data_IF_043442227784
#
_entry.id   IF_043442227784
#
_cell.length_a   1.000
_cell.length_b   1.000
_cell.length_c   1.000
_cell.angle_alpha   90.00
_cell.angle_beta   90.00
_cell.angle_gamma   90.00
#
_symmetry.space_group_name_H-M   'P 1'
#
loop_
_entity.id
_entity.type
_entity.pdbx_description
1 polymer ?
#
# COMPACT_ATOMS: atom_id res chain seq x y z
N UNK A 1 -17.21 3.39 16.59
CA UNK A 1 -16.07 2.44 16.53
C UNK A 1 -16.15 0.83 16.92
N UNK A 2 -16.28 -0.14 15.80
CA UNK A 2 -17.03 -1.42 16.15
C UNK A 2 -16.09 -2.23 17.62
N UNK A 3 -16.89 -2.20 17.90
CA UNK A 3 -16.59 -3.31 19.38
C UNK A 3 -16.25 -4.48 19.37
N UNK A 4 -15.48 -5.34 19.26
CA UNK A 4 -15.04 -6.65 19.12
C UNK A 4 -15.07 -7.26 20.64
N UNK A 5 -15.80 -8.36 20.98
CA UNK A 5 -15.89 -9.11 22.32
C UNK A 5 -13.99 -9.60 22.42
N UNK A 6 -13.58 -9.78 23.58
CA UNK A 6 -12.06 -10.49 23.78
C UNK A 6 -12.44 -12.00 23.37
N UNK A 7 -13.67 -12.62 22.72
CA UNK A 7 -13.76 -13.91 22.55
C UNK A 7 -14.23 -13.76 21.32
N UNK A 8 -14.46 -12.84 20.66
CA UNK A 8 -14.65 -12.71 19.41
C UNK A 8 -13.25 -12.98 18.62
N UNK A 9 -12.65 -12.08 19.13
CA UNK A 9 -10.96 -11.26 18.77
C UNK A 9 -10.21 -13.05 18.98
N UNK A 10 -10.51 -13.42 20.07
CA UNK A 10 -9.68 -14.73 20.62
C UNK A 10 -10.54 -16.32 19.44
N UNK A 11 -11.26 -15.98 19.40
CA UNK A 11 -11.84 -17.32 18.07
C UNK A 11 -11.18 -16.83 16.82
N UNK A 12 -11.53 -15.94 16.63
CA UNK A 12 -10.91 -15.25 15.21
C UNK A 12 -9.42 -15.85 14.97
N UNK A 13 -8.74 -15.11 16.09
CA UNK A 13 -7.29 -15.81 15.72
C UNK A 13 -6.83 -17.10 15.93
N UNK A 14 -7.56 -17.92 16.90
CA UNK A 14 -7.42 -19.39 16.68
C UNK A 14 -7.82 -19.87 15.17
N UNK A 15 -9.02 -19.39 14.64
CA UNK A 15 -9.51 -20.01 13.40
C UNK A 15 -8.08 -19.95 12.65
N UNK A 16 -7.47 -18.75 12.29
CA UNK A 16 -6.89 -18.17 11.52
C UNK A 16 -5.51 -18.72 11.52
N UNK A 17 -4.70 -19.10 13.12
CA UNK A 17 -3.47 -19.73 13.35
C UNK A 17 -3.56 -20.98 13.08
N UNK A 18 -4.82 -22.00 13.13
CA UNK A 18 -5.00 -23.23 12.27
C UNK A 18 -4.99 -23.42 11.30
N UNK A 19 -5.61 -22.53 10.61
CA UNK A 19 -5.29 -22.47 8.78
C UNK A 19 -3.75 -22.22 8.20
N UNK A 20 -3.08 -21.08 9.13
CA UNK A 20 -2.14 -20.76 8.46
C UNK A 20 -1.18 -21.93 8.92
N UNK A 21 -1.12 -22.73 10.25
CA UNK A 21 0.00 -23.80 10.37
C UNK A 21 -0.06 -24.69 9.40
N UNK A 22 -1.51 -24.53 8.29
CA UNK A 22 -1.48 -25.94 7.31
C UNK A 22 -0.82 -25.52 6.06
N UNK A 23 -0.45 -23.91 5.93
CA UNK A 23 0.06 -23.81 4.74
C UNK A 23 1.59 -23.35 4.67
N UNK A 24 2.19 -23.92 3.86
CA UNK A 24 3.71 -23.78 3.41
C UNK A 24 3.91 -22.13 3.42
N UNK A 25 5.52 -21.93 4.09
CA UNK A 25 5.81 -20.21 4.05
C UNK A 25 5.87 -19.91 2.49
N UNK A 26 6.55 -20.49 1.56
CA UNK A 26 6.47 -20.21 0.06
C UNK A 26 4.69 -20.17 -0.54
N UNK A 27 3.72 -19.58 -0.75
CA UNK A 27 2.88 -19.45 -1.26
C UNK A 27 2.76 -19.28 -2.84
N UNK A 28 2.09 -20.23 -3.74
CA UNK A 28 1.95 -20.26 -5.09
C UNK A 28 0.25 -19.46 -5.38
N UNK A 29 0.52 -19.34 -6.28
CA UNK A 29 -0.72 -18.23 -7.11
C UNK A 29 -0.47 -17.92 -8.55
N UNK A 30 -1.43 -18.30 -9.08
CA UNK A 30 -1.84 -18.41 -10.32
C UNK A 30 -2.61 -17.08 -10.57
N UNK A 31 -1.96 -15.96 -11.82
CA UNK A 31 -3.47 -15.41 -11.99
C UNK A 31 -4.40 -15.78 -12.47
N UNK A 32 -5.23 -14.80 -12.91
CA UNK A 32 -5.38 -13.00 -12.17
C UNK A 32 -5.22 -13.16 -11.11
N UNK A 33 -4.36 -11.87 -10.62
CA UNK A 33 -4.26 -11.60 -9.05
C UNK A 33 -3.85 -10.14 -8.30
N UNK A 34 -4.98 -9.50 -7.66
CA UNK A 34 -4.47 -8.75 -7.41
C UNK A 34 -3.26 -8.17 -6.25
N UNK A 35 -2.39 -7.96 -5.97
CA UNK A 35 -1.21 -7.58 -5.32
C UNK A 35 -1.43 -5.92 -4.08
N UNK A 36 -1.60 -6.55 -2.88
CA UNK A 36 -1.54 -4.80 -2.16
C UNK A 36 -0.62 -4.93 -1.28
N UNK A 37 0.44 -3.54 -1.39
CA UNK A 37 1.22 -3.28 -0.14
C UNK A 37 0.58 -2.66 0.94
N UNK A 38 1.35 -2.00 1.54
CA UNK A 38 0.95 -1.41 2.86
C UNK A 38 -0.77 -1.03 2.99
N UNK A 39 -1.42 -1.31 4.66
CA UNK A 39 -2.09 -0.66 4.63
C UNK A 39 -1.90 0.39 6.19
N UNK A 40 -1.53 0.00 6.70
CA UNK A 40 -0.92 0.87 8.11
C UNK A 40 -2.36 1.12 8.38
N UNK A 41 -3.14 -0.02 8.95
CA UNK A 41 -4.64 0.73 9.84
C UNK A 41 -5.15 1.68 8.85
N UNK A 42 -5.42 2.20 7.92
CA UNK A 42 -6.35 2.53 7.09
C UNK A 42 -7.22 1.57 6.51
N UNK A 43 -8.23 1.89 7.27
CA UNK A 43 -9.38 0.87 7.36
C UNK A 43 -10.55 1.05 5.75
N UNK A 44 -10.79 2.45 6.13
CA UNK A 44 -11.67 3.09 4.67
C UNK A 44 -10.76 2.94 3.37
N UNK A 45 -9.64 3.13 3.49
CA UNK A 45 -8.96 2.33 2.39
C UNK A 45 -9.10 1.26 1.76
N UNK A 46 -8.38 0.20 2.89
CA UNK A 46 -8.97 -1.22 2.67
C UNK A 46 -10.25 -1.79 1.91
N UNK A 47 -11.06 -0.88 3.07
CA UNK A 47 -12.94 -1.55 2.12
C UNK A 47 -12.76 -0.65 1.14
N UNK A 48 -12.67 0.25 0.42
CA UNK A 48 -12.47 1.03 -1.19
C UNK A 48 -11.74 0.19 -1.55
N UNK A 49 -10.81 -0.20 -1.64
CA UNK A 49 -9.86 -0.96 -2.76
C UNK A 49 -10.25 -2.69 -2.53
N UNK A 50 -11.08 -3.06 -1.79
CA UNK A 50 -11.92 -4.66 -1.59
C UNK A 50 -13.10 -4.37 -2.42
N UNK A 51 -13.71 -3.40 -2.35
CA UNK A 51 -14.88 -3.25 -3.11
C UNK A 51 -15.23 -2.81 -4.68
N UNK A 52 -13.64 -2.72 -4.76
CA UNK A 52 -13.52 -2.59 -6.56
C UNK A 52 -14.55 -3.43 -7.14
N UNK A 53 -15.28 -3.03 -8.67
CA UNK A 53 -15.76 -3.90 -9.25
C UNK A 53 -14.65 -4.72 -10.34
N UNK A 54 -15.38 -5.84 -11.08
CA UNK A 54 -14.55 -6.29 -12.37
C UNK A 54 -14.94 -5.63 -13.35
N UNK A 55 -14.13 -4.84 -13.83
CA UNK A 55 -14.31 -4.49 -15.26
C UNK A 55 -15.17 -4.87 -16.58
N UNK A 56 -15.35 -6.04 -16.48
CA UNK A 56 -15.31 -6.89 -17.25
C UNK A 56 -17.13 -7.37 -17.26
N UNK A 57 -18.24 -7.17 -16.37
CA UNK A 57 -18.82 -7.21 -15.97
C UNK A 57 -20.15 -6.11 -16.65
N UNK A 58 -21.38 -6.80 -17.48
CA UNK A 58 -22.40 -5.79 -18.31
C UNK A 58 -23.43 -5.83 -17.28
N UNK A 59 -23.78 -4.22 -17.47
CA UNK A 59 -24.97 -3.92 -16.22
C UNK A 59 -25.87 -4.41 -15.84
N UNK A 60 -26.52 -5.89 -15.84
CA UNK A 60 -27.40 -6.47 -15.58
C UNK A 60 -27.67 -7.76 -14.44
N UNK A 61 -26.43 -8.15 -14.72
CA UNK A 61 -25.90 -9.20 -13.12
C UNK A 61 -26.00 -8.76 -11.89
N UNK A 62 -26.39 -8.93 -10.96
CA UNK A 62 -26.00 -8.60 -9.55
C UNK A 62 -24.67 -8.06 -8.84
N UNK A 63 -24.55 -7.28 -8.62
CA UNK A 63 -23.00 -6.58 -8.45
C UNK A 63 -22.48 -7.65 -7.30
N UNK A 64 -21.27 -8.35 -8.38
CA UNK A 64 -20.37 -9.00 -7.90
C UNK A 64 -18.84 -8.15 -7.29
N UNK A 65 -18.77 -8.17 -5.89
CA UNK A 65 -17.85 -7.29 -5.28
C UNK A 65 -16.69 -7.61 -5.93
N UNK A 66 -15.13 -7.19 -6.16
CA UNK A 66 -14.11 -7.53 -6.13
C UNK A 66 -12.99 -8.59 -5.40
N UNK A 67 -13.81 -8.20 -3.59
CA UNK A 67 -13.55 -9.22 -2.30
C UNK A 67 -13.71 -10.31 -2.63
N UNK A 68 -15.00 -10.47 -3.59
CA UNK A 68 -15.52 -12.56 -3.34
C UNK A 68 -14.78 -13.00 -5.09
N UNK A 69 -14.16 -12.46 -5.76
CA UNK A 69 -14.03 -12.84 -7.16
C UNK A 69 -12.67 -12.98 -7.09
N UNK A 70 -11.94 -12.11 -6.95
CA UNK A 70 -10.82 -11.85 -7.34
C UNK A 70 -9.60 -12.47 -6.03
N UNK A 71 -8.50 -13.06 -6.87
CA UNK A 71 -7.35 -13.50 -6.01
C UNK A 71 -6.54 -12.17 -5.43
N UNK A 72 -6.29 -12.11 -4.12
CA UNK A 72 -5.59 -11.23 -3.49
C UNK A 72 -3.86 -11.72 -3.16
N UNK A 73 -2.87 -10.96 -2.93
CA UNK A 73 -1.83 -11.16 -1.90
C UNK A 73 -1.95 -9.92 -1.43
N UNK A 74 -1.55 -10.00 -0.32
CA UNK A 74 -0.96 -9.23 0.84
C UNK A 74 0.05 -9.26 1.05
N UNK A 75 1.09 -7.90 1.28
CA UNK A 75 2.32 -8.08 1.25
C UNK A 75 3.04 -7.42 2.58
N UNK A 76 1.92 -7.38 3.45
CA UNK A 76 1.92 -7.04 5.55
C UNK A 76 1.80 -5.84 5.73
N UNK A 77 2.55 -5.25 6.56
CA UNK A 77 1.96 -4.52 7.08
C UNK A 77 0.61 -3.82 7.48
N UNK A 78 -0.27 -4.75 7.86
CA UNK A 78 -1.75 -4.24 8.03
C UNK A 78 -2.06 -2.87 9.16
N UNK A 79 -1.09 -3.19 10.20
CA UNK A 79 -1.55 -2.69 10.97
C UNK A 79 -0.50 -1.60 11.67
N UNK A 80 -0.55 -0.97 12.41
CA UNK A 80 0.43 0.34 12.87
C UNK A 80 -0.01 1.47 12.38
N UNK A 81 0.77 2.92 12.77
CA UNK A 81 0.87 4.44 12.30
C UNK A 81 -1.33 4.39 11.96
N UNK A 82 -2.18 3.99 11.43
CA UNK A 82 -3.31 4.41 11.32
C UNK A 82 -4.32 3.70 12.77
N UNK A 83 -5.21 4.62 12.63
CA UNK A 83 -5.91 4.23 13.98
C UNK A 83 -6.74 3.23 13.83
N UNK A 84 -7.27 2.10 13.13
CA UNK A 84 -8.27 1.29 12.33
C UNK A 84 -7.53 -0.16 12.32
N UNK A 85 -6.49 -0.22 12.99
CA UNK A 85 -5.49 -1.00 12.56
C UNK A 85 -6.15 -2.87 12.74
N UNK A 86 -7.07 -2.65 14.41
CA UNK A 86 -7.88 -4.01 14.47
C UNK A 86 -9.15 -4.34 13.31
N UNK A 87 -9.45 -2.95 13.05
CA UNK A 87 -10.48 -3.18 11.75
C UNK A 87 -9.77 -3.63 10.84
N UNK A 88 -8.76 -3.27 10.35
CA UNK A 88 -7.94 -4.21 9.02
C UNK A 88 -7.88 -5.36 9.27
N UNK A 89 -7.12 -5.81 10.54
CA UNK A 89 -6.74 -7.12 10.78
C UNK A 89 -7.78 -8.15 10.64
N UNK A 90 -8.38 -7.95 11.34
CA UNK A 90 -9.87 -8.58 11.55
C UNK A 90 -10.53 -9.02 10.31
N UNK A 91 -11.17 -7.65 9.41
CA UNK A 91 -11.39 -7.94 7.65
C UNK A 91 -10.30 -9.00 7.16
N UNK A 92 -9.11 -8.69 7.11
CA UNK A 92 -8.29 -9.11 6.48
C UNK A 92 -7.98 -10.32 6.69
N UNK A 93 -7.90 -11.21 8.17
CA UNK A 93 -8.39 -12.32 8.64
C UNK A 93 -9.56 -13.06 8.41
N UNK A 94 -10.80 -12.79 8.28
CA UNK A 94 -11.87 -12.56 8.19
C UNK A 94 -12.39 -13.34 6.64
N UNK A 95 -11.71 -12.89 5.84
CA UNK A 95 -11.64 -12.82 4.67
C UNK A 95 -10.64 -14.48 4.09
N UNK A 96 -9.69 -14.12 4.93
CA UNK A 96 -8.52 -14.78 4.28
C UNK A 96 -9.20 -16.42 5.11
N UNK A 97 -9.98 -16.67 6.13
CA UNK A 97 -10.76 -17.90 6.72
C UNK A 97 -12.21 -17.69 5.83
N UNK A 98 -12.63 -16.80 5.61
CA UNK A 98 -13.60 -17.56 4.67
C UNK A 98 -13.14 -17.84 2.66
N UNK A 99 -12.56 -17.46 2.48
CA UNK A 99 -11.34 -17.43 1.10
C UNK A 99 -10.27 -18.37 1.21
N UNK A 100 -9.51 -18.92 1.74
CA UNK A 100 -8.42 -19.30 2.01
C UNK A 100 -7.39 -19.58 0.61
N UNK A 101 -8.02 -20.04 -0.19
CA UNK A 101 -6.87 -19.88 -1.55
C UNK A 101 -7.43 -18.30 -2.36
N UNK A 102 -8.12 -17.67 -2.41
CA UNK A 102 -8.17 -16.25 -2.79
C UNK A 102 -7.60 -15.60 -1.93
N UNK A 103 -7.04 -15.45 -0.80
CA UNK A 103 -6.49 -14.38 -0.18
C UNK A 103 -5.04 -15.12 0.39
N UNK A 104 -4.09 -14.82 -0.11
CA UNK A 104 -2.79 -14.99 0.67
C UNK A 104 -2.03 -13.66 1.60
N UNK A 105 -1.77 -13.70 2.58
CA UNK A 105 -1.62 -13.00 3.50
C UNK A 105 0.34 -13.35 3.68
N UNK A 106 1.29 -12.33 3.26
CA UNK A 106 2.14 -12.41 3.92
C UNK A 106 2.59 -11.58 4.99
N UNK A 107 3.68 -11.78 5.71
CA UNK A 107 3.95 -10.68 6.99
C UNK A 107 4.88 -9.96 6.42
N UNK A 108 4.62 -8.74 7.43
CA UNK A 108 5.55 -7.95 7.01
C UNK A 108 6.10 -7.28 8.42
N UNK A 109 6.57 -6.24 8.38
CA UNK A 109 7.58 -6.22 9.33
C UNK A 109 7.11 -5.70 10.77
N UNK A 110 5.87 -5.23 10.90
CA UNK A 110 4.86 -4.62 11.65
C UNK A 110 4.26 -5.57 12.26
N UNK A 111 3.94 -6.86 11.44
CA UNK A 111 3.56 -8.27 12.39
C UNK A 111 4.31 -8.97 13.31
N UNK A 112 5.41 -8.42 13.68
CA UNK A 112 6.25 -8.79 15.01
C UNK A 112 6.19 -8.08 16.26
N UNK A 113 6.16 -9.69 17.47
CA UNK A 113 5.94 -9.07 18.72
C UNK A 113 7.79 -7.68 19.10
N UNK A 114 8.68 -8.17 18.46
CA UNK A 114 9.46 -7.36 18.13
C UNK A 114 9.45 -6.00 17.64
N UNK A 115 8.62 -5.75 16.72
CA UNK A 115 8.39 -4.30 15.85
C UNK A 115 7.73 -3.59 16.74
N UNK A 116 6.50 -4.40 17.21
CA UNK A 116 5.27 -3.71 18.43
C UNK A 116 6.00 -3.18 19.34
N UNK A 117 7.39 -3.86 19.94
CA UNK A 117 7.75 -3.44 20.98
C UNK A 117 9.19 -2.40 20.93
N UNK A 118 9.74 -2.48 19.26
CA UNK A 118 11.64 -1.98 19.42
C UNK A 118 11.73 -1.72 17.97
N UNK A 119 10.98 -1.83 16.98
CA UNK A 119 11.54 -2.42 15.23
C UNK A 119 12.46 -3.27 14.84
N UNK A 120 12.25 -4.02 14.39
CA UNK A 120 12.84 -5.50 14.04
C UNK A 120 12.40 -6.72 13.10
N UNK A 121 12.37 -6.62 12.01
CA UNK A 121 12.30 -7.87 10.98
C UNK A 121 13.04 -7.63 9.77
N UNK A 122 13.81 -9.09 9.34
CA UNK A 122 14.74 -8.60 7.83
C UNK A 122 13.97 -7.71 6.92
N UNK A 123 14.00 -6.89 6.50
CA UNK A 123 13.64 -5.65 5.65
C UNK A 123 15.03 -4.82 5.22
N UNK A 124 15.36 -5.35 3.76
CA UNK A 124 16.44 -4.58 2.86
C UNK A 124 15.61 -3.38 2.14
N UNK A 125 16.42 -2.13 2.37
CA UNK A 125 15.88 -0.92 1.59
C UNK A 125 17.08 -0.84 0.34
N UNK A 126 16.51 -0.16 -0.60
CA UNK A 126 16.91 -0.04 -1.89
C UNK A 126 17.63 0.93 -1.85
N UNK A 127 19.63 0.90 -2.56
CA UNK A 127 20.19 1.84 -2.08
C UNK A 127 20.49 2.01 -3.77
N UNK A 128 19.96 3.58 -3.63
CA UNK A 128 20.60 4.27 -5.42
C UNK A 128 22.16 4.92 -5.08
N UNK A 129 23.23 3.62 -4.78
CA UNK A 129 24.25 4.41 -5.01
C UNK A 129 24.96 4.50 -6.69
N UNK A 130 25.70 5.19 -7.12
CA UNK A 130 26.31 4.98 -8.25
C UNK A 130 26.71 3.69 -8.64
N UNK A 131 26.31 3.00 -9.30
CA UNK A 131 26.17 1.69 -9.68
C UNK A 131 28.15 0.50 -9.73
N UNK A 132 28.13 -0.21 -8.58
CA UNK A 132 28.88 -1.21 -8.75
C UNK A 132 28.92 -2.19 -9.79
N UNK A 133 28.91 -2.45 -10.80
CA UNK A 133 28.54 -3.94 -11.67
C UNK A 133 28.70 -4.81 -10.92
N UNK A 134 28.72 -4.94 -9.72
CA UNK A 134 28.57 -6.35 -8.93
C UNK A 134 27.51 -6.51 -8.20
N UNK A 135 26.65 -7.64 -7.67
CA UNK A 135 26.25 -7.65 -6.53
C UNK A 135 26.74 -6.82 -5.51
N UNK A 136 26.09 -6.38 -4.61
CA UNK A 136 26.14 -5.47 -3.31
C UNK A 136 25.50 -5.54 -2.24
N UNK A 137 25.34 -5.41 -0.73
CA UNK A 137 25.10 -5.76 0.36
C UNK A 137 25.24 -4.94 1.32
N UNK A 138 24.70 -3.71 1.54
CA UNK A 138 25.74 -2.76 2.22
C UNK A 138 24.71 -2.41 3.67
N UNK A 139 25.44 -1.81 5.10
CA UNK A 139 24.16 -2.20 5.90
C UNK A 139 23.68 -0.60 5.59
N UNK A 140 22.18 -0.83 6.40
CA UNK A 140 21.02 -0.16 5.85
C UNK A 140 20.89 1.18 7.34
N UNK A 141 21.99 1.84 7.26
CA UNK A 141 22.05 2.70 8.00
C UNK A 141 20.24 3.81 8.66
N UNK A 142 19.59 3.87 7.43
CA UNK A 142 18.68 4.83 7.41
C UNK A 142 17.60 3.60 8.22
N UNK A 143 17.82 2.80 8.72
CA UNK A 143 16.60 1.76 9.61
C UNK A 143 17.55 1.16 10.68
N UNK A 144 19.19 1.42 10.48
CA UNK A 144 19.81 0.54 11.81
C UNK A 144 19.84 -1.10 11.52
N UNK A 145 18.99 -1.12 10.70
CA UNK A 145 18.99 -3.13 10.55
C UNK A 145 18.64 -3.38 9.25
N UNK A 146 19.13 -4.34 8.50
CA UNK A 146 19.42 -5.09 7.70
C UNK A 146 20.41 -4.46 7.06
N UNK A 147 20.62 -4.80 5.48
CA UNK A 147 21.42 -4.72 4.53
C UNK A 147 20.24 -3.43 3.27
N UNK A 148 21.03 -3.11 2.26
CA UNK A 148 20.66 -2.35 0.77
C UNK A 148 21.53 -3.12 -0.11
N UNK A 149 20.76 -3.13 -1.25
CA UNK A 149 21.07 -3.80 -1.80
C UNK A 149 20.86 -3.01 -3.77
N UNK A 150 21.75 -3.51 -4.65
CA UNK A 150 21.64 -2.37 -5.77
C UNK A 150 21.03 -3.16 -6.97
N UNK A 151 21.21 -2.30 -7.74
CA UNK A 151 20.48 -3.22 -8.95
C UNK A 151 21.07 -4.67 -9.65
N UNK A 152 22.16 -4.62 -9.41
CA UNK A 152 23.51 -6.13 -9.94
C UNK A 152 22.85 -7.12 -8.94
N UNK A 153 22.53 -6.99 -7.58
CA UNK A 153 21.75 -8.10 -6.83
C UNK A 153 20.52 -8.22 -7.45
N UNK A 154 19.95 -7.80 -7.40
CA UNK A 154 18.43 -7.99 -8.27
C UNK A 154 18.42 -8.40 -9.35
N UNK A 155 19.08 -7.83 -10.25
CA UNK A 155 19.34 -8.80 -11.66
C UNK A 155 19.71 -10.20 -11.24
N UNK A 156 20.54 -10.51 -10.77
CA UNK A 156 21.10 -11.51 -10.37
C UNK A 156 20.14 -12.82 -9.06
N UNK A 157 19.52 -12.23 -8.56
CA UNK A 157 18.64 -12.80 -8.00
C UNK A 157 17.62 -13.08 -8.53
N UNK A 158 16.89 -12.36 -9.69
CA UNK A 158 15.98 -12.77 -10.79
C UNK A 158 16.53 -14.40 -11.54
N UNK A 159 17.77 -13.44 -12.10
CA UNK A 159 18.22 -14.85 -12.51
C UNK A 159 18.62 -16.34 -12.13
N UNK A 160 19.02 -16.13 -10.84
CA UNK A 160 19.18 -17.38 -10.02
C UNK A 160 17.84 -18.32 -9.65
N UNK A 161 16.28 -17.63 -9.32
CA UNK A 161 15.37 -17.95 -9.26
C UNK A 161 14.39 -18.15 -10.05
N UNK A 162 15.11 -17.72 -11.57
CA UNK A 162 14.41 -17.74 -12.71
C UNK A 162 13.18 -16.95 -12.66
N UNK A 163 12.91 -16.29 -12.06
CA UNK A 163 11.84 -15.28 -12.09
C UNK A 163 11.77 -13.64 -12.92
N UNK A 164 11.26 -13.21 -13.06
CA UNK A 164 10.44 -12.15 -14.03
C UNK A 164 11.12 -10.73 -13.21
N UNK A 165 10.25 -10.99 -11.94
CA UNK A 165 10.02 -9.31 -11.38
C UNK A 165 9.88 -9.84 -9.81
N UNK A 166 10.60 -9.33 -8.84
CA UNK A 166 10.46 -9.32 -7.33
C UNK A 166 9.16 -7.93 -6.73
N UNK A 167 7.99 -8.18 -6.66
CA UNK A 167 7.53 -7.50 -6.08
C UNK A 167 7.49 -7.23 -4.43
N UNK A 168 7.07 -6.17 -4.09
CA UNK A 168 7.36 -6.21 -2.57
C UNK A 168 6.61 -4.34 -1.81
N UNK A 169 6.38 -4.99 -0.56
CA UNK A 169 5.79 -3.52 0.14
C UNK A 169 6.85 -2.82 1.04
N UNK A 170 6.88 -1.99 1.98
CA UNK A 170 7.51 -1.59 2.89
C UNK A 170 8.29 0.31 2.48
N UNK A 171 8.37 -0.14 1.57
CA UNK A 171 8.57 1.52 1.36
C UNK A 171 7.55 2.47 0.98
N UNK A 172 7.34 3.79 1.51
CA UNK A 172 6.05 4.56 0.95
C UNK A 172 6.90 4.95 -0.40
N UNK A 173 6.31 4.82 -1.33
CA UNK A 173 6.59 5.28 -2.32
C UNK A 173 5.47 6.89 -2.93
N UNK A 174 5.86 7.96 -3.45
CA UNK A 174 4.67 9.55 -3.54
C UNK A 174 3.92 9.09 -4.74
N UNK A 175 4.09 7.74 -5.89
CA UNK A 175 3.18 7.36 -6.66
C UNK A 175 2.11 6.39 -6.24
N UNK A 176 2.61 5.78 -5.11
CA UNK A 176 2.37 4.52 -4.52
C UNK A 176 3.23 3.44 -5.09
N UNK A 177 4.00 3.28 -6.06
CA UNK A 177 4.82 2.49 -6.85
C UNK A 177 5.76 2.93 -7.09
N UNK A 178 6.90 1.79 -7.19
CA UNK A 178 7.75 2.53 -8.02
C UNK A 178 8.82 0.89 -8.44
N UNK A 179 9.28 1.47 -9.66
CA UNK A 179 9.96 0.17 -10.40
C UNK A 179 11.47 0.76 -10.29
N UNK A 180 12.36 -0.31 -10.28
CA UNK A 180 13.74 -0.02 -10.44
C UNK A 180 14.61 -2.03 -10.38
N UNK A 181 15.61 -1.27 -10.81
CA UNK A 181 16.71 -2.86 -11.74
C UNK A 181 16.12 -3.11 -12.84
N UNK A 182 15.99 -2.16 -14.49
CA UNK A 182 15.36 -2.56 -15.29
C UNK A 182 13.79 -3.36 -15.13
N UNK A 183 13.24 -2.78 -14.31
CA UNK A 183 11.54 -2.90 -13.82
C UNK A 183 11.66 -3.96 -13.69
N UNK A 184 13.07 -4.96 -13.17
CA UNK A 184 12.57 -6.50 -12.52
C UNK A 184 12.69 -6.15 -10.83
N UNK A 185 12.17 -5.69 -10.42
CA UNK A 185 11.53 -4.95 -8.68
C UNK A 185 10.54 -4.20 -9.15
N UNK A 186 9.75 -3.97 -8.42
CA UNK A 186 8.53 -3.09 -8.18
C UNK A 186 8.36 -2.85 -6.59
N UNK A 187 8.49 -1.67 -6.11
CA UNK A 187 7.58 -1.52 -5.08
C UNK A 187 6.23 -0.96 -4.94
N UNK A 188 5.41 -1.45 -4.10
CA UNK A 188 4.44 -1.09 -3.97
C UNK A 188 3.76 -0.93 -2.50
N UNK A 189 2.84 0.55 -2.47
CA UNK A 189 2.38 0.97 -1.18
C UNK A 189 1.15 1.22 -1.33
N UNK A 190 -0.05 0.47 -0.39
CA UNK A 190 -1.39 0.83 -1.02
C UNK A 190 -2.26 1.40 0.11
N UNK A 191 -1.44 2.27 1.05
CA UNK A 191 -1.96 3.19 1.80
C UNK A 191 -2.09 5.00 1.25
N UNK A 192 -2.92 5.19 0.85
CA UNK A 192 -2.86 6.56 -0.06
C UNK A 192 -2.51 7.58 1.37
N UNK A 193 -2.16 8.97 1.49
CA UNK A 193 -1.93 9.90 2.41
C UNK A 193 -1.42 9.10 3.86
N UNK A 194 -0.27 8.89 3.80
CA UNK A 194 0.44 7.96 4.77
C UNK A 194 0.45 8.63 5.83
N UNK A 195 -0.37 8.25 7.62
CA UNK A 195 -0.30 9.19 8.47
C UNK A 195 -1.15 10.31 7.87
N UNK A 196 -1.72 10.62 7.69
CA UNK A 196 -2.76 12.00 6.97
C UNK A 196 -1.79 13.34 6.94
N UNK A 197 -0.36 12.78 6.78
CA UNK A 197 0.82 14.16 6.69
C UNK A 197 1.41 13.75 5.75
N UNK A 198 1.83 12.94 4.92
CA UNK A 198 2.07 12.38 3.39
C UNK A 198 1.14 12.41 2.52
N UNK A 199 1.69 13.47 1.47
CA UNK A 199 0.91 13.72 0.09
C UNK A 199 0.85 12.58 -0.89
N UNK A 200 1.04 11.21 -0.63
CA UNK A 200 1.46 9.92 -0.74
C UNK A 200 0.39 9.64 -1.93
N UNK A 201 0.01 9.03 -3.16
CA UNK A 201 -0.91 7.97 -3.17
C UNK A 201 -0.71 7.12 -2.98
N UNK A 202 -1.71 5.97 -2.89
CA UNK A 202 -1.56 4.37 -2.67
C UNK A 202 -1.84 4.05 -4.39
N UNK A 203 -1.27 2.50 -4.63
CA UNK A 203 -1.80 1.81 -5.17
C UNK A 203 -1.63 0.36 -5.45
N UNK A 204 -2.09 -0.78 -6.47
CA UNK A 204 -2.13 -2.11 -6.46
C UNK A 204 -1.62 -2.22 -7.75
N UNK A 205 -1.05 -3.53 -7.84
CA UNK A 205 -0.32 -3.90 -8.61
C UNK A 205 -1.42 -5.24 -9.36
N UNK A 206 -1.87 -5.12 -10.34
CA UNK A 206 -2.66 -6.25 -11.07
C UNK A 206 -2.05 -7.10 -12.08
N UNK A 207 -1.97 -8.83 -12.20
CA UNK A 207 -1.41 -9.39 -13.30
C UNK A 207 -2.16 -10.03 -13.41
N UNK A 208 -2.67 -9.85 -15.18
CA UNK A 208 -3.95 -10.78 -15.61
C UNK A 208 -3.23 -12.22 -15.72
N UNK A 209 -4.15 -12.75 -16.59
CA UNK A 209 -3.97 -14.06 -16.61
C UNK A 209 -2.92 -14.27 -17.91
N UNK A 210 -2.41 -13.53 -18.85
CA UNK A 210 -1.55 -13.49 -19.44
C UNK A 210 0.18 -13.32 -18.79
N UNK A 211 -0.09 -12.84 -17.82
CA UNK A 211 0.56 -12.36 -17.47
C UNK A 211 1.14 -10.95 -17.35
N UNK A 212 0.32 -10.24 -17.94
CA UNK A 212 0.37 -8.47 -18.05
C UNK A 212 0.21 -7.77 -17.01
N UNK A 213 0.97 -7.13 -16.65
CA UNK A 213 1.27 -6.16 -15.19
C UNK A 213 0.60 -4.81 -15.36
N UNK A 214 -0.46 -4.90 -14.38
CA UNK A 214 -0.75 -2.91 -14.63
C UNK A 214 -0.78 -2.37 -13.31
N UNK A 215 -0.77 -0.90 -13.12
CA UNK A 215 -0.95 -0.58 -12.00
C UNK A 215 -2.05 0.15 -11.70
N UNK A 216 -2.89 -0.04 -10.88
CA UNK A 216 -3.89 0.97 -10.46
C UNK A 216 -3.90 1.61 -9.34
N UNK A 217 -3.58 2.95 -9.73
CA UNK A 217 -3.19 4.52 -8.62
C UNK A 217 -4.79 4.03 -7.90
N UNK A 218 -4.44 4.56 -6.28
CA UNK A 218 -5.25 4.70 -5.31
C UNK A 218 -5.34 6.40 -5.32
N UNK A 219 -5.98 7.32 -5.68
CA UNK A 219 -5.98 8.46 -5.21
C UNK A 219 -6.50 8.86 -4.14
N UNK A 220 -6.24 10.00 -3.32
CA UNK A 220 -6.76 10.01 -2.02
C UNK A 220 -8.53 10.97 -1.89
N UNK A 221 -9.51 10.86 -1.85
CA UNK A 221 -10.86 10.61 -1.94
C UNK A 221 -10.99 12.47 -1.86
N UNK A 222 -10.55 13.06 -0.72
CA UNK A 222 -10.04 14.35 -0.10
C UNK A 222 -9.08 15.25 -1.18
N UNK A 223 -9.03 14.61 -2.17
CA UNK A 223 -7.81 15.58 -2.84
C UNK A 223 -8.38 16.14 -3.83
N UNK A 224 -9.58 16.11 -4.36
CA UNK A 224 -10.05 16.92 -5.02
C UNK A 224 -10.76 18.04 -4.39
N UNK A 225 -11.39 17.81 -2.87
CA UNK A 225 -12.24 18.93 -1.68
C UNK A 225 -10.85 20.01 -1.65
N UNK A 226 -9.75 18.94 -1.53
CA UNK A 226 -8.90 19.98 -0.59
C UNK A 226 -8.19 20.47 -1.60
N UNK A 227 -8.15 20.29 -3.13
CA UNK A 227 -7.69 21.15 -3.92
C UNK A 227 -8.60 22.41 -4.28
N UNK A 228 -10.04 22.09 -4.37
CA UNK A 228 -11.35 22.98 -4.26
C UNK A 228 -11.02 23.83 -3.36
N UNK A 229 -10.95 23.68 -2.08
CA UNK A 229 -10.68 24.42 -1.02
C UNK A 229 -9.41 25.03 -1.01
N UNK A 230 -8.18 25.05 -1.63
CA UNK A 230 -7.03 25.64 -2.03
C UNK A 230 -7.45 26.39 -2.80
N UNK A 231 -7.90 26.12 -4.12
CA UNK A 231 -8.27 27.36 -4.93
C UNK A 231 -8.89 28.39 -4.67
N UNK A 232 -9.84 28.05 -3.70
CA UNK A 232 -10.74 28.91 -3.03
C UNK A 232 -9.91 30.00 -2.21
N UNK A 233 -9.25 29.09 -1.44
CA UNK A 233 -8.32 30.12 -0.90
C UNK A 233 -7.31 31.13 -1.26
N UNK A 234 -6.97 30.68 -2.32
CA UNK A 234 -6.09 31.60 -3.47
C UNK A 234 -6.72 32.93 -3.69
N UNK A 235 -7.86 32.40 -4.64
CA UNK A 235 -9.03 33.20 -4.68
C UNK A 235 -9.19 34.32 -3.90
N UNK A 236 -9.70 33.85 -2.65
CA UNK A 236 -9.94 35.03 -1.81
C UNK A 236 -8.86 35.64 -1.13
N UNK A 237 -7.68 35.21 -1.55
CA UNK A 237 -6.06 36.23 -1.28
C UNK A 237 -5.94 37.23 -2.77
N UNK A 238 -6.49 36.88 -3.33
CA UNK A 238 -6.01 38.19 -4.55
C UNK A 238 -7.39 38.73 -4.52
N UNK A 239 -8.59 38.77 -4.05
CA UNK A 239 -9.65 39.86 -4.15
C UNK A 239 -9.03 40.98 -2.51
N UNK A 240 -8.82 40.17 -1.79
CA UNK A 240 -7.83 41.53 -0.83
C UNK A 240 -7.17 41.76 -0.95
N UNK A 241 -5.86 41.76 -2.02
CA UNK A 241 -5.17 42.43 -2.79
C UNK A 241 -5.87 43.53 -3.55
N UNK A 242 -6.60 43.46 -3.99
CA UNK A 242 -7.38 44.33 -5.27
C UNK A 242 -8.13 44.79 -4.32
N UNK A 243 -8.68 44.73 -3.31
CA UNK A 243 -9.69 45.50 -2.51
C UNK A 243 -8.45 46.96 -1.67
N UNK A 244 -6.85 46.35 -1.50
CA UNK A 244 -5.89 47.20 -0.77
C UNK A 244 -5.49 48.44 -1.64
N UNK A 245 -5.74 47.57 -2.75
CA UNK A 245 -4.39 48.92 -4.40
C UNK A 245 -6.22 49.89 -4.43
N UNK A 246 -7.00 49.36 -4.31
CA UNK A 246 -8.34 50.58 -4.59
C UNK A 246 -8.63 51.71 -3.70
N UNK A 247 -8.01 51.14 -2.58
CA UNK A 247 -8.32 52.21 -1.33
C UNK A 247 -7.02 53.46 -1.13
N UNK A 248 -6.36 53.19 -2.22
CA UNK A 248 -4.77 53.99 -2.12
C UNK A 248 -5.23 55.15 -3.18
N UNK A 249 -5.94 55.45 -3.73
CA UNK A 249 -6.21 55.96 -5.14
C UNK A 249 -7.03 57.15 -4.66
N UNK A 250 -7.40 57.55 -3.83
CA UNK A 250 -8.32 58.47 -3.07
C UNK A 250 -7.79 59.84 -2.85
N UNK A 251 -6.40 60.10 -2.60
CA UNK A 251 -5.28 61.25 -2.12
C UNK A 251 -4.50 61.66 -3.75
N UNK A 252 -5.74 63.03 -4.28
CA UNK A 252 -5.36 63.94 -4.67
C UNK A 252 -4.95 65.22 -3.95
N UNK A 253 -4.02 65.81 -3.93
CA UNK A 253 -4.30 67.42 -2.87
C UNK A 253 -4.79 68.02 -3.52
N UNK A 254 -5.17 69.02 -2.58
CA UNK A 254 -5.94 70.62 -2.40
C UNK A 254 -5.67 70.74 -3.94
#
# INVERSE_FOLDING_TARGET
MRTYSKTELFCLLDMVIELFKKEKTLAEISPPVTIVGDIHGQFEDLVRLLNTRNSSENAKSKPIYGFSTKKWVFLGDYVDRGYKSLDCICLVFSLKICFPKQYILLRGNHETRAINFRYGFRVCSVVVLKIPAKPSFIRNNKRGLSVCFNEAAVNETCRLLNISLIVRGHQMMPAGFKFFADRKLCTIFSAPRYMNEIDNSGAVMKVASNGKISISIMKNPNFAMKMFLLQMKSHNSLDHRNMRLSKNSNNLPS
#
